data_IF_639725311853
#
_entry.id   IF_639725311853
#
_cell.length_a   1.000
_cell.length_b   1.000
_cell.length_c   1.000
_cell.angle_alpha   90.00
_cell.angle_beta   90.00
_cell.angle_gamma   90.00
#
_symmetry.space_group_name_H-M   'P 1'
#
loop_
_entity.id
_entity.type
_entity.pdbx_description
1 polymer ?
#
# COMPACT_ATOMS: atom_id res chain seq x y z
N UNK A 1 11.14 15.71 18.77
CA UNK A 1 10.93 13.93 18.55
C UNK A 1 10.71 13.38 19.54
N UNK A 2 9.81 13.63 20.48
CA UNK A 2 9.75 13.00 21.71
C UNK A 2 8.31 13.37 22.36
N UNK A 3 7.38 13.84 21.76
CA UNK A 3 6.08 14.52 21.74
C UNK A 3 4.60 14.05 21.43
N UNK A 4 4.95 12.58 20.50
CA UNK A 4 4.02 12.27 19.84
C UNK A 4 3.95 10.67 20.52
N UNK A 5 4.99 10.03 21.16
CA UNK A 5 5.02 8.84 21.91
C UNK A 5 4.30 8.71 23.26
N UNK A 6 3.65 9.59 23.86
CA UNK A 6 3.27 9.26 25.28
C UNK A 6 0.85 8.98 25.21
N UNK A 7 0.68 9.86 24.32
CA UNK A 7 -1.13 10.45 24.52
C UNK A 7 -1.58 9.21 23.54
N UNK A 8 -0.60 8.34 23.06
CA UNK A 8 -1.94 7.48 22.28
C UNK A 8 -1.94 5.81 23.10
N UNK A 9 -1.12 5.31 24.22
CA UNK A 9 -1.12 4.54 24.64
C UNK A 9 -1.71 4.19 25.83
N UNK A 10 -2.83 4.92 26.14
CA UNK A 10 -3.93 4.59 27.51
C UNK A 10 -5.12 4.50 27.54
N UNK A 11 -5.54 4.36 25.90
CA UNK A 11 -7.03 4.40 25.71
C UNK A 11 -7.07 3.18 24.85
N UNK A 12 -6.22 2.19 24.41
CA UNK A 12 -5.88 1.24 23.55
C UNK A 12 -6.54 -0.26 24.18
N UNK A 13 -7.07 -0.14 25.11
CA UNK A 13 -7.57 -1.53 25.97
C UNK A 13 -8.78 -1.81 25.78
N UNK A 14 -10.03 -1.33 24.84
CA UNK A 14 -11.29 -1.65 25.17
C UNK A 14 -11.77 -1.75 23.57
N UNK A 15 -11.67 -3.49 23.03
CA UNK A 15 -12.58 -4.31 21.80
C UNK A 15 -12.87 -3.01 21.42
N UNK A 16 -11.86 -2.80 19.97
CA UNK A 16 -11.85 -2.49 18.68
C UNK A 16 -10.56 -2.55 17.68
N UNK A 17 -10.51 -2.95 16.80
CA UNK A 17 -9.62 -3.37 16.02
C UNK A 17 -8.86 -2.13 15.48
N UNK A 18 -7.48 -1.51 16.06
CA UNK A 18 -7.40 -0.21 15.54
C UNK A 18 -6.41 -0.85 13.89
N UNK A 19 -6.30 0.10 13.19
CA UNK A 19 -5.97 0.15 12.23
C UNK A 19 -5.27 1.09 11.91
N UNK A 20 -3.51 1.32 11.59
CA UNK A 20 -3.39 2.42 11.28
C UNK A 20 -3.00 2.38 9.55
N UNK A 21 -3.60 3.62 8.84
CA UNK A 21 -3.79 4.46 7.73
C UNK A 21 -3.04 5.24 7.62
N UNK A 22 -1.31 4.78 6.51
CA UNK A 22 -0.71 6.53 6.35
C UNK A 22 -0.80 6.36 4.54
N UNK A 23 -1.02 7.59 4.32
CA UNK A 23 -1.56 7.61 3.11
C UNK A 23 -0.77 9.39 3.15
N UNK A 24 0.31 9.30 1.77
CA UNK A 24 1.34 8.43 1.76
C UNK A 24 2.43 8.62 1.91
N UNK A 25 3.37 7.47 2.54
CA UNK A 25 4.78 7.64 2.79
C UNK A 25 5.92 8.61 2.16
N UNK A 26 5.97 8.98 1.05
CA UNK A 26 6.37 9.97 1.03
C UNK A 26 6.28 11.31 1.40
N UNK A 27 5.16 11.66 2.08
CA UNK A 27 4.87 12.77 2.72
C UNK A 27 5.73 12.86 4.23
N UNK A 28 6.28 11.78 4.70
CA UNK A 28 6.90 11.69 6.15
C UNK A 28 8.66 12.16 5.66
N UNK A 29 8.71 13.53 6.56
CA UNK A 29 10.38 14.00 6.74
C UNK A 29 10.72 13.64 7.78
N UNK A 30 11.52 13.38 7.92
CA UNK A 30 12.68 12.93 9.08
C UNK A 30 13.08 14.29 9.59
N UNK A 31 12.69 15.45 8.73
CA UNK A 31 13.39 16.54 9.81
C UNK A 31 15.00 16.78 9.77
N UNK A 32 15.66 15.56 9.40
CA UNK A 32 17.07 15.53 8.91
C UNK A 32 17.45 15.47 7.86
N UNK A 33 18.47 16.40 7.48
CA UNK A 33 19.43 15.98 6.23
C UNK A 33 19.69 14.22 6.38
N UNK A 34 19.27 13.65 5.43
CA UNK A 34 19.51 12.21 5.01
C UNK A 34 19.99 12.70 3.47
N UNK A 35 21.20 12.15 3.26
CA UNK A 35 21.66 12.25 1.97
C UNK A 35 20.99 11.42 1.04
N UNK A 36 20.21 10.81 1.42
CA UNK A 36 19.24 9.86 0.22
C UNK A 36 17.84 9.62 0.98
N UNK A 37 17.00 9.94 -0.14
CA UNK A 37 15.11 9.63 0.13
C UNK A 37 14.85 8.32 0.39
N UNK A 38 15.81 7.33 -0.24
CA UNK A 38 15.89 5.80 -0.19
C UNK A 38 16.13 5.46 1.16
N UNK A 39 16.97 5.81 1.57
CA UNK A 39 17.19 5.70 2.62
C UNK A 39 16.05 6.13 3.79
N UNK A 40 15.62 7.17 3.98
CA UNK A 40 14.39 7.56 4.88
C UNK A 40 13.39 6.98 4.65
N UNK A 41 13.08 6.98 3.47
CA UNK A 41 11.90 5.44 3.25
C UNK A 41 12.24 4.23 4.08
N UNK A 42 13.72 3.48 3.68
CA UNK A 42 14.08 2.30 4.16
C UNK A 42 13.65 2.35 5.89
N UNK A 43 14.35 3.36 6.61
CA UNK A 43 14.38 3.59 7.81
C UNK A 43 12.95 3.29 8.39
N UNK A 44 11.74 4.37 7.74
CA UNK A 44 10.54 4.62 7.73
C UNK A 44 9.56 3.27 7.83
N UNK A 45 9.72 2.26 6.78
CA UNK A 45 9.39 1.33 6.24
C UNK A 45 9.71 0.08 7.51
N UNK A 46 10.79 0.17 8.33
CA UNK A 46 11.53 -1.05 9.36
C UNK A 46 10.44 0.13 10.54
N UNK A 47 10.92 0.93 10.73
CA UNK A 47 10.34 1.71 12.16
C UNK A 47 8.31 1.21 12.49
N UNK A 48 7.77 1.72 11.08
CA UNK A 48 6.32 1.14 11.04
C UNK A 48 6.00 -0.64 11.59
N UNK A 49 7.15 -1.64 10.45
CA UNK A 49 6.61 -2.34 10.57
C UNK A 49 7.25 -2.90 12.71
N UNK A 50 7.95 -2.31 13.11
CA UNK A 50 8.48 -2.31 14.03
C UNK A 50 6.93 -2.17 15.61
N UNK A 51 6.03 -0.62 14.76
CA UNK A 51 4.91 -0.47 15.84
C UNK A 51 4.39 -1.52 15.29
N UNK A 52 4.04 -2.26 14.18
CA UNK A 52 3.50 -2.58 13.94
C UNK A 52 3.33 -4.16 14.92
N UNK A 53 4.28 -4.72 14.97
CA UNK A 53 4.44 -5.81 15.92
C UNK A 53 4.15 -5.42 17.51
N UNK A 54 4.60 -4.30 18.12
CA UNK A 54 4.97 -3.61 18.68
C UNK A 54 3.52 -3.50 19.61
N UNK A 55 2.83 -2.81 18.74
CA UNK A 55 0.89 -2.39 18.85
C UNK A 55 -0.12 -3.44 18.55
N UNK A 56 0.57 -4.93 18.22
CA UNK A 56 -0.35 -5.59 17.81
C UNK A 56 -1.46 -5.59 16.97
N UNK A 57 -1.02 -4.65 15.88
CA UNK A 57 -2.01 -3.39 14.75
C UNK A 57 -1.68 -3.75 13.70
N UNK A 58 -2.82 -4.10 12.24
CA UNK A 58 -2.22 -3.86 10.92
C UNK A 58 -2.10 -2.55 10.74
N UNK A 59 -1.13 -2.25 10.39
CA UNK A 59 -0.35 -1.26 9.65
C UNK A 59 -0.65 -1.35 8.01
N UNK A 60 -1.54 -0.18 7.47
CA UNK A 60 -1.58 0.07 6.02
C UNK A 60 -0.73 1.20 4.96
N UNK A 61 -0.20 0.84 4.74
CA UNK A 61 0.60 2.25 3.63
C UNK A 61 0.45 2.21 2.70
N UNK A 62 0.03 3.49 2.07
CA UNK A 62 0.20 3.82 0.63
C UNK A 62 1.09 4.22 0.03
N UNK A 63 1.49 3.67 -0.86
CA UNK A 63 2.87 3.73 -1.61
C UNK A 63 2.61 4.55 -3.27
N UNK A 64 2.92 5.66 -3.58
CA UNK A 64 3.00 5.98 -5.31
C UNK A 64 4.14 4.67 -6.28
N UNK A 65 3.82 4.44 -6.74
CA UNK A 65 4.49 3.71 -7.77
C UNK A 65 5.20 4.79 -8.55
N UNK A 66 6.41 4.26 -9.35
CA UNK A 66 7.04 4.62 -10.23
C UNK A 66 6.27 4.82 -11.95
N UNK A 67 6.55 6.10 -12.76
CA UNK A 67 5.51 5.85 -13.62
C UNK A 67 5.84 4.44 -14.92
N UNK A 68 6.85 3.98 -14.46
CA UNK A 68 7.47 2.65 -15.67
C UNK A 68 6.56 2.01 -15.70
N UNK A 69 5.31 1.42 -15.05
CA UNK A 69 4.26 0.73 -15.65
C UNK A 69 3.47 1.19 -17.19
N UNK A 70 3.35 2.28 -17.31
CA UNK A 70 2.93 3.52 -17.78
C UNK A 70 3.12 2.91 -19.21
N UNK A 71 4.61 2.82 -19.56
CA UNK A 71 5.44 2.40 -20.41
C UNK A 71 5.25 1.59 -21.06
N UNK A 72 4.77 0.68 -20.27
CA UNK A 72 4.64 -1.32 -20.83
C UNK A 72 3.52 -1.49 -21.71
N UNK A 73 3.25 -2.63 -22.34
CA UNK A 73 2.26 -2.48 -22.75
C UNK A 73 1.35 -3.01 -22.11
N UNK A 74 1.13 -3.83 -21.28
CA UNK A 74 0.06 -4.57 -20.34
C UNK A 74 -0.16 -3.33 -19.22
N UNK A 75 0.70 -2.47 -19.06
CA UNK A 75 1.33 -0.98 -18.24
C UNK A 75 0.14 -1.73 -16.49
N UNK A 76 0.49 -2.98 -16.76
CA UNK A 76 0.03 -3.81 -15.09
C UNK A 76 1.22 -3.64 -14.22
N UNK A 77 0.70 -3.14 -12.62
CA UNK A 77 2.05 -2.60 -12.13
C UNK A 77 2.37 -4.15 -11.46
N UNK A 78 3.92 -3.81 -10.82
CA UNK A 78 4.79 -5.02 -11.01
C UNK A 78 5.47 -4.31 -9.61
N UNK A 79 6.06 -5.83 -8.87
CA UNK A 79 6.69 -5.59 -7.65
C UNK A 79 8.17 -4.30 -7.82
N UNK A 80 8.79 -5.03 -8.92
CA UNK A 80 9.61 -4.25 -9.52
C UNK A 80 9.39 -2.52 -9.48
N UNK A 81 8.52 -1.95 -9.99
CA UNK A 81 8.41 -0.65 -9.59
C UNK A 81 7.75 0.21 -8.31
N UNK A 82 8.04 -0.59 -7.49
CA UNK A 82 9.00 -0.13 -5.93
C UNK A 82 10.33 0.35 -5.90
N UNK A 83 10.79 0.66 -7.19
CA UNK A 83 12.14 0.05 -6.89
C UNK A 83 13.16 1.44 -5.96
N UNK A 84 12.27 2.28 -6.21
CA UNK A 84 13.02 3.59 -5.80
C UNK A 84 12.72 3.35 -4.18
N UNK A 85 12.24 2.40 -3.59
CA UNK A 85 11.50 1.60 -2.14
C UNK A 85 12.09 0.13 -1.82
N UNK A 86 13.06 -0.19 -2.60
CA UNK A 86 13.33 -2.11 -2.24
C UNK A 86 13.29 -2.40 -0.91
N UNK A 87 13.12 -1.61 0.17
CA UNK A 87 12.96 -1.63 1.48
C UNK A 87 11.41 -2.25 2.26
N UNK A 88 11.05 -1.27 1.57
CA UNK A 88 9.62 -1.42 1.87
C UNK A 88 8.95 -2.78 0.89
N UNK A 89 9.30 -3.19 -0.15
CA UNK A 89 9.21 -4.67 -0.54
C UNK A 89 9.67 -6.07 0.18
N UNK A 90 11.27 -5.44 0.81
CA UNK A 90 11.59 -6.53 1.79
C UNK A 90 10.73 -6.93 3.27
N UNK A 91 10.11 -5.27 3.63
CA UNK A 91 9.80 -5.52 5.30
C UNK A 91 8.48 -6.00 5.49
N UNK A 92 7.34 -5.34 4.04
CA UNK A 92 6.38 -5.66 4.15
C UNK A 92 5.72 -7.13 4.17
N UNK A 93 4.84 -7.43 4.99
CA UNK A 93 4.24 -9.13 4.57
C UNK A 93 3.49 -9.40 3.77
N UNK A 94 2.70 -7.87 3.20
CA UNK A 94 1.53 -8.15 2.35
C UNK A 94 1.58 -7.50 0.93
N UNK A 95 2.30 -7.39 -0.08
CA UNK A 95 2.01 -6.03 -0.92
C UNK A 95 0.75 -5.92 -2.20
N UNK A 96 -0.08 -5.25 -2.09
CA UNK A 96 -1.28 -5.08 -3.12
C UNK A 96 -1.18 -4.12 -4.25
N UNK A 97 -0.86 -4.12 -5.51
CA UNK A 97 -0.76 -2.75 -6.30
C UNK A 97 -2.31 -3.10 -6.88
N UNK A 98 -2.85 -2.08 -7.20
CA UNK A 98 -3.99 -1.54 -7.81
C UNK A 98 -3.55 -1.50 -9.74
N UNK A 99 -4.50 -2.41 -10.26
CA UNK A 99 -4.37 -1.72 -12.04
C UNK A 99 -5.76 -1.77 -12.02
N UNK A 100 -6.02 -1.01 -13.25
CA UNK A 100 -7.61 -0.43 -13.87
C UNK A 100 -7.23 0.20 -15.29
N UNK A 101 -8.29 -0.78 -15.96
CA UNK A 101 -7.58 -0.68 -17.47
C UNK A 101 -8.02 0.61 -17.80
N UNK A 102 -9.34 0.84 -17.47
CA UNK A 102 -10.06 1.83 -17.70
C UNK A 102 -10.03 3.93 -17.59
N UNK A 103 -9.04 3.55 -16.56
CA UNK A 103 -7.99 4.54 -16.40
C UNK A 103 -7.34 4.81 -16.87
N UNK A 104 -6.87 3.82 -18.28
CA UNK A 104 -5.71 4.37 -19.07
C UNK A 104 -6.04 4.09 -20.60
N UNK A 105 -7.70 3.42 -20.74
CA UNK A 105 -8.23 3.66 -22.00
C UNK A 105 -9.65 3.45 -21.97
N UNK A 106 -10.40 4.43 -22.31
CA UNK A 106 -11.60 5.16 -21.65
C UNK A 106 -12.53 3.74 -22.42
N UNK A 107 -12.45 3.12 -23.60
CA UNK A 107 -12.85 2.10 -24.52
C UNK A 107 -12.51 0.61 -24.18
N UNK A 108 -11.92 0.63 -23.26
CA UNK A 108 -11.53 -0.84 -22.49
C UNK A 108 -12.60 -1.93 -22.17
N UNK A 109 -12.86 -3.16 -22.81
CA UNK A 109 -14.08 -3.71 -22.57
C UNK A 109 -14.23 -4.65 -21.11
N UNK A 110 -13.11 -4.01 -20.21
CA UNK A 110 -13.22 -4.41 -18.84
C UNK A 110 -13.43 -3.17 -18.07
N UNK A 111 -14.04 -1.96 -18.68
CA UNK A 111 -14.37 -0.32 -18.03
C UNK A 111 -15.52 -0.91 -16.46
N UNK A 112 -15.00 -0.47 -15.91
CA UNK A 112 -15.17 -0.73 -14.35
C UNK A 112 -15.21 -1.99 -13.37
N UNK A 113 -13.79 -2.69 -13.99
CA UNK A 113 -13.07 -3.76 -13.52
C UNK A 113 -11.43 -3.01 -12.47
N UNK A 114 -11.18 -3.03 -11.71
CA UNK A 114 -9.96 -3.42 -11.17
C UNK A 114 -9.14 -4.75 -10.21
N UNK A 115 -8.36 -4.56 -10.74
CA UNK A 115 -7.28 -6.08 -10.61
C UNK A 115 -6.65 -5.37 -9.25
N UNK A 116 -7.35 -6.32 -8.11
CA UNK A 116 -6.44 -6.16 -6.85
C UNK A 116 -5.46 -7.54 -6.72
N UNK A 117 -4.30 -6.90 -7.10
CA UNK A 117 -2.96 -7.69 -6.79
C UNK A 117 -2.13 -8.14 -6.09
N UNK A 118 -2.47 -9.42 -5.66
CA UNK A 118 -1.83 -9.35 -4.45
C UNK A 118 -0.18 -10.14 -4.17
N UNK A 119 0.81 -9.07 -5.15
CA UNK A 119 1.89 -9.35 -5.65
C UNK A 119 3.12 -9.91 -4.84
N UNK A 120 2.43 -9.72 -3.05
CA UNK A 120 3.48 -10.50 -2.39
C UNK A 120 2.64 -11.22 -1.01
N UNK A 121 2.77 -11.75 -0.63
CA UNK A 121 2.14 -12.53 0.89
C UNK A 121 2.86 -13.41 1.22
N UNK A 122 3.54 -13.03 2.79
CA UNK A 122 4.46 -14.05 3.53
C UNK A 122 3.74 -15.02 4.09
N UNK A 123 2.47 -15.13 4.26
CA UNK A 123 2.37 -16.24 5.16
C UNK A 123 1.02 -16.47 3.96
N UNK A 124 1.05 -17.02 2.70
CA UNK A 124 -0.25 -17.76 1.85
C UNK A 124 0.20 -17.11 0.42
N UNK A 125 -0.64 -17.61 -0.52
CA UNK A 125 -0.78 -17.41 -1.77
C UNK A 125 -1.05 -15.92 -2.58
N UNK A 126 0.07 -15.34 -3.74
CA UNK A 126 -0.37 -14.32 -4.18
C UNK A 126 -1.51 -14.59 -5.37
N UNK A 127 -2.64 -13.98 -5.32
CA UNK A 127 -3.60 -13.97 -6.56
C UNK A 127 -4.00 -12.47 -7.09
N UNK A 128 -4.47 -12.60 -8.13
CA UNK A 128 -5.26 -11.50 -8.85
C UNK A 128 -6.49 -11.87 -8.70
N UNK A 129 -7.03 -10.59 -7.90
CA UNK A 129 -8.25 -10.58 -7.55
C UNK A 129 -8.97 -9.37 -8.50
N UNK A 130 -9.86 -10.06 -9.64
CA UNK A 130 -11.18 -8.70 -10.30
C UNK A 130 -12.24 -8.37 -9.48
N UNK A 131 -12.57 -7.13 -9.17
CA UNK A 131 -13.75 -6.36 -8.51
C UNK A 131 -14.13 -5.68 -9.31
N UNK A 132 -15.35 -5.23 -9.29
CA UNK A 132 -16.53 -4.51 -9.97
C UNK A 132 -15.61 -2.77 -9.36
N UNK A 133 -15.65 -1.76 -9.65
CA UNK A 133 -15.33 -0.68 -9.27
C UNK A 133 -16.10 0.24 -9.56
N UNK A 134 -17.05 0.57 -8.49
CA UNK A 134 -18.05 1.88 -9.26
C UNK A 134 -17.40 3.32 -8.55
N UNK A 135 -16.38 3.86 -9.57
CA UNK A 135 -15.74 5.21 -9.72
C UNK A 135 -16.51 6.44 -8.79
N UNK A 136 -18.27 6.52 -8.56
CA UNK A 136 -18.56 7.17 -8.51
C UNK A 136 -18.98 7.27 -6.72
N UNK A 137 -18.80 6.14 -6.34
CA UNK A 137 -18.99 5.87 -4.99
C UNK A 137 -17.17 5.61 -4.07
N UNK A 138 -16.18 5.49 -4.91
CA UNK A 138 -15.22 5.19 -4.61
C UNK A 138 -15.34 4.04 -3.86
N UNK A 139 -15.71 2.86 -4.36
CA UNK A 139 -16.04 1.14 -3.55
C UNK A 139 -16.24 0.30 -5.04
N UNK A 140 -15.34 -0.40 -3.86
CA UNK A 140 -14.94 -2.24 -4.60
C UNK A 140 -15.79 -2.77 -4.57
N UNK A 141 -16.47 -3.44 -4.99
CA UNK A 141 -17.69 -4.87 -4.76
C UNK A 141 -17.02 -5.98 -5.08
N UNK A 142 -17.47 -6.78 -5.14
CA UNK A 142 -17.21 -8.40 -5.35
C UNK A 142 -18.00 -8.49 -7.16
N UNK A 143 -17.43 -9.11 -7.60
CA UNK A 143 -18.10 -9.67 -8.77
C UNK A 143 -18.54 -10.58 -8.25
N UNK A 144 -20.03 -10.57 -9.13
CA UNK A 144 -20.98 -11.66 -8.55
C UNK A 144 -20.45 -12.79 -9.42
N UNK A 145 -20.20 -13.94 -8.48
CA UNK A 145 -20.01 -15.34 -9.05
C UNK A 145 -21.26 -15.93 -8.85
N UNK A 146 -21.42 -15.85 -9.70
CA UNK A 146 -23.40 -17.20 -10.30
C UNK A 146 -22.93 -18.46 -9.49
#
# INVERSE_FOLDING_TARGET
>A
SMMIRRRSCCCFRRRHFARIIIDYLQLVSSGKRVESRQQEVAEFSRALKLLAKELEVPVVAISQLNRGPEQRTDRKPMMSDLRESGSIEQDADVVILLHREDAYEKDSPRMGEADIIVAKHRNGPTATVVTAFQGHYSRFVDMHRG
#
